data_IF_553246451745
#
_entry.id   IF_553246451745
#
_cell.length_a   1.000
_cell.length_b   1.000
_cell.length_c   1.000
_cell.angle_alpha   90.00
_cell.angle_beta   90.00
_cell.angle_gamma   90.00
#
_symmetry.space_group_name_H-M   'P 1'
#
loop_
_entity.id
_entity.type
_entity.pdbx_description
1 polymer ?
#
# COMPACT_ATOMS: atom_id res chain seq x y z
N UNK A 1 28.97 -5.83 7.66
CA UNK A 1 28.21 -6.12 8.37
C UNK A 1 27.57 -4.85 8.12
N UNK A 2 26.72 -4.43 7.20
CA UNK A 2 26.38 -3.37 6.63
C UNK A 2 24.84 -2.54 7.50
N UNK A 3 25.02 -2.59 8.49
CA UNK A 3 24.00 -1.70 9.36
C UNK A 3 23.56 -0.28 8.86
N UNK A 4 21.83 -0.21 9.47
CA UNK A 4 21.51 0.81 9.24
C UNK A 4 21.75 1.72 10.01
N UNK A 5 22.23 3.27 9.60
CA UNK A 5 22.10 4.29 10.66
C UNK A 5 20.97 4.21 11.65
N UNK A 6 21.24 4.20 12.81
CA UNK A 6 20.01 4.16 13.87
C UNK A 6 19.06 5.53 14.06
N UNK A 7 18.04 5.09 14.00
CA UNK A 7 16.92 5.74 14.47
C UNK A 7 16.46 6.43 14.04
N UNK A 8 16.11 6.72 12.86
CA UNK A 8 14.86 7.34 12.03
C UNK A 8 13.89 6.45 11.52
N UNK A 9 14.71 5.50 11.12
CA UNK A 9 14.20 4.45 9.86
C UNK A 9 13.15 3.63 11.08
N UNK A 10 14.09 3.59 12.49
CA UNK A 10 13.30 2.21 13.09
C UNK A 10 11.75 3.07 13.90
N UNK A 11 12.16 4.22 14.11
CA UNK A 11 11.28 5.37 14.28
C UNK A 11 9.59 5.22 13.53
N UNK A 12 9.82 5.42 11.82
CA UNK A 12 9.16 5.47 10.80
C UNK A 12 8.54 3.80 10.69
N UNK A 13 9.47 3.15 11.17
CA UNK A 13 9.10 1.52 10.98
C UNK A 13 7.63 1.18 12.11
N UNK A 14 7.59 1.82 13.65
CA UNK A 14 7.05 1.62 14.67
C UNK A 14 5.95 2.42 14.65
N UNK A 15 6.31 3.53 13.99
CA UNK A 15 4.85 4.54 13.84
C UNK A 15 4.03 3.55 12.27
N UNK A 16 4.28 3.41 11.34
CA UNK A 16 3.85 1.91 10.15
C UNK A 16 3.37 0.76 11.13
N UNK A 17 3.81 0.28 12.01
CA UNK A 17 3.73 -0.88 12.89
C UNK A 17 2.31 -0.95 13.61
N UNK A 18 2.38 0.42 14.30
CA UNK A 18 1.38 1.06 15.06
C UNK A 18 -0.09 1.37 14.13
N UNK A 19 0.02 1.63 12.61
CA UNK A 19 -0.61 2.30 12.23
C UNK A 19 -1.51 1.13 11.43
N UNK A 20 -0.55 -0.16 11.29
CA UNK A 20 -1.27 -1.64 10.45
C UNK A 20 -1.94 -2.59 11.60
N UNK A 21 -1.49 -2.03 12.99
CA UNK A 21 -2.53 -2.44 13.78
C UNK A 21 -2.09 -4.17 14.60
N UNK A 22 -0.61 -4.53 13.83
CA UNK A 22 -0.20 -6.02 14.00
C UNK A 22 0.14 -6.03 16.02
N UNK A 23 -0.30 -7.02 16.63
CA UNK A 23 0.54 -7.29 17.27
C UNK A 23 2.07 -8.04 17.03
N UNK A 24 2.54 -8.30 17.99
CA UNK A 24 4.24 -8.83 17.68
C UNK A 24 4.35 -10.14 16.97
N UNK A 25 3.27 -10.92 17.77
CA UNK A 25 2.68 -12.52 17.38
C UNK A 25 2.84 -12.21 15.92
N UNK A 26 1.88 -11.51 15.47
CA UNK A 26 1.22 -11.53 14.45
C UNK A 26 2.24 -11.30 13.50
N UNK A 27 2.97 -9.47 13.45
CA UNK A 27 3.87 -9.56 13.05
C UNK A 27 5.28 -10.38 13.08
N UNK A 28 5.38 -10.82 13.68
CA UNK A 28 6.74 -12.75 13.69
C UNK A 28 5.70 -13.81 12.60
N UNK A 29 4.66 -14.16 12.79
CA UNK A 29 4.01 -14.91 11.88
C UNK A 29 3.97 -14.45 10.62
N UNK A 30 3.84 -13.09 10.09
CA UNK A 30 3.80 -12.51 8.99
C UNK A 30 5.05 -12.51 7.85
N UNK A 31 6.16 -11.99 8.54
CA UNK A 31 7.30 -12.14 8.84
C UNK A 31 7.67 -13.35 8.48
N UNK A 32 7.74 -14.47 9.09
CA UNK A 32 8.04 -15.73 8.92
C UNK A 32 7.64 -16.31 7.35
N UNK A 33 6.65 -16.28 7.29
CA UNK A 33 6.14 -16.71 5.94
C UNK A 33 6.55 -15.98 4.99
N UNK A 34 7.19 -14.90 5.07
CA UNK A 34 8.05 -14.29 3.91
C UNK A 34 9.41 -15.22 4.09
N UNK A 35 9.66 -15.88 5.11
CA UNK A 35 11.67 -16.30 4.48
C UNK A 35 12.18 -15.59 5.43
N UNK A 36 11.52 -14.99 6.87
CA UNK A 36 12.14 -14.03 8.05
C UNK A 36 12.95 -14.98 8.63
N UNK A 37 14.57 -15.15 8.93
CA UNK A 37 14.73 -16.20 9.85
C UNK A 37 15.30 -16.10 10.97
N UNK A 38 15.11 -14.74 11.69
CA UNK A 38 14.92 -14.27 13.12
C UNK A 38 14.00 -14.54 14.09
N UNK A 39 13.98 -15.05 15.15
CA UNK A 39 13.17 -15.49 16.67
C UNK A 39 12.15 -13.46 16.33
N UNK A 40 11.11 -14.45 17.25
CA UNK A 40 10.36 -13.38 17.59
C UNK A 40 11.19 -12.45 18.86
N UNK A 41 11.67 -13.27 19.78
CA UNK A 41 12.35 -12.29 20.47
C UNK A 41 13.30 -11.28 19.95
N UNK A 42 13.55 -11.55 18.84
CA UNK A 42 14.76 -10.84 18.65
C UNK A 42 14.37 -9.57 17.74
N UNK A 43 12.80 -9.80 17.15
CA UNK A 43 12.42 -9.19 16.48
C UNK A 43 11.87 -8.22 17.53
N UNK A 44 11.03 -8.44 18.82
CA UNK A 44 11.13 -7.87 19.53
C UNK A 44 12.06 -6.75 20.70
N UNK A 45 13.22 -6.99 20.77
CA UNK A 45 14.71 -6.71 21.20
C UNK A 45 15.00 -5.58 20.16
N UNK A 46 14.61 -5.66 18.61
CA UNK A 46 14.97 -5.48 17.66
C UNK A 46 14.02 -4.18 17.95
N UNK A 47 12.40 -4.16 17.84
CA UNK A 47 11.58 -3.08 18.27
C UNK A 47 11.69 -1.75 19.10
N UNK A 48 12.76 -2.33 20.04
CA UNK A 48 12.65 -1.97 21.58
C UNK A 48 14.39 -1.10 20.87
N UNK A 49 15.16 -1.71 20.41
CA UNK A 49 16.65 -0.47 20.36
C UNK A 49 17.42 -1.49 21.14
N UNK A 50 16.96 -2.49 21.27
CA UNK A 50 18.17 -3.52 22.37
C UNK A 50 19.07 -4.12 20.92
N UNK A 51 18.53 -4.47 20.34
CA UNK A 51 19.55 -5.62 18.57
C UNK A 51 19.41 -4.85 17.65
N UNK A 52 20.31 -4.56 17.25
CA UNK A 52 20.56 -4.39 15.56
C UNK A 52 19.81 -5.46 14.58
N UNK A 53 19.09 -5.28 13.72
CA UNK A 53 18.98 -6.50 12.51
C UNK A 53 19.94 -6.15 11.43
N UNK A 54 19.92 -7.51 10.46
CA UNK A 54 20.26 -6.94 9.18
C UNK A 54 19.66 -6.22 8.35
N UNK A 55 19.94 -5.63 7.28
CA UNK A 55 18.99 -5.04 6.53
C UNK A 55 18.09 -6.04 5.56
N UNK A 56 18.21 -7.41 5.79
CA UNK A 56 17.54 -7.99 4.84
C UNK A 56 15.92 -8.07 5.69
N UNK A 57 16.84 -8.46 7.36
CA UNK A 57 15.36 -8.75 8.39
C UNK A 57 14.64 -7.83 8.43
N UNK A 58 15.25 -6.26 8.56
CA UNK A 58 14.50 -5.21 8.30
C UNK A 58 13.58 -5.05 7.71
N UNK A 59 13.89 -4.86 6.00
CA UNK A 59 13.32 -4.84 5.19
C UNK A 59 11.64 -6.14 4.86
N UNK A 60 11.91 -7.29 5.35
CA UNK A 60 10.69 -8.21 5.56
C UNK A 60 10.53 -7.89 6.32
N UNK A 61 10.34 -7.31 7.67
CA UNK A 61 9.60 -6.98 8.71
C UNK A 61 8.69 -5.37 8.05
N UNK A 62 9.32 -4.85 7.69
CA UNK A 62 8.57 -3.61 6.68
C UNK A 62 7.43 -3.65 5.45
N UNK A 63 7.72 -4.95 4.65
CA UNK A 63 6.58 -5.71 3.55
C UNK A 63 5.75 -6.42 4.86
N UNK A 64 5.64 -6.80 5.80
CA UNK A 64 5.12 -7.48 6.61
C UNK A 64 4.13 -6.66 7.15
N UNK A 65 4.45 -5.58 7.58
CA UNK A 65 3.95 -4.23 7.98
C UNK A 65 2.36 -3.78 6.72
N UNK A 66 3.51 -3.25 5.63
CA UNK A 66 2.73 -2.57 3.89
C UNK A 66 1.90 -3.44 3.85
N UNK A 67 1.94 -4.79 3.87
CA UNK A 67 1.03 -5.90 3.22
C UNK A 67 -0.45 -5.68 3.95
N UNK A 68 0.11 -5.53 5.72
CA UNK A 68 -1.21 -5.45 6.75
C UNK A 68 -1.99 -4.06 6.25
N UNK A 69 -1.12 -2.87 6.05
CA UNK A 69 -1.17 -1.43 5.74
C UNK A 69 -2.47 -1.59 4.55
N UNK A 70 -1.85 -2.08 3.77
CA UNK A 70 -2.97 -2.22 2.20
C UNK A 70 -3.84 -2.93 2.48
N UNK A 71 -4.02 -3.82 3.43
CA UNK A 71 -5.19 -5.28 3.62
C UNK A 71 -6.45 -3.95 4.22
N UNK A 72 -6.07 -2.62 5.03
CA UNK A 72 -6.61 -2.18 5.58
C UNK A 72 -7.16 -0.82 5.59
N UNK A 73 -6.33 -0.36 4.39
CA UNK A 73 -6.28 0.79 3.25
C UNK A 73 -6.51 0.51 2.11
N UNK A 74 -8.00 -0.23 1.65
CA UNK A 74 -8.08 -0.66 0.08
C UNK A 74 -8.55 0.74 -0.58
N UNK A 75 -8.67 0.36 -1.95
CA UNK A 75 -7.76 1.39 -2.83
C UNK A 75 -8.93 2.81 -3.02
N UNK A 76 -8.55 3.97 -3.17
CA UNK A 76 -8.58 5.38 -2.70
C UNK A 76 -9.87 5.60 -3.81
N UNK A 77 -10.82 5.83 -3.05
CA UNK A 77 -12.26 6.98 -3.91
C UNK A 77 -11.58 7.24 -5.01
N UNK A 78 -12.22 7.42 -6.41
CA UNK A 78 -12.07 8.18 -7.32
C UNK A 78 -12.07 9.90 -6.98
N UNK A 79 -11.54 10.68 -7.70
CA UNK A 79 -11.86 11.95 -7.25
C UNK A 79 -12.70 12.26 -8.45
N UNK A 80 -13.73 13.26 -8.34
CA UNK A 80 -14.44 13.83 -9.28
C UNK A 80 -14.01 14.10 -10.56
N UNK A 81 -12.47 14.80 -11.12
CA UNK A 81 -11.75 14.93 -11.71
C UNK A 81 -11.61 13.99 -12.80
N UNK A 82 -11.52 12.69 -11.91
CA UNK A 82 -10.70 11.29 -12.49
C UNK A 82 -12.40 10.92 -13.27
N UNK A 83 -13.21 11.46 -12.94
CA UNK A 83 -14.62 10.60 -13.56
C UNK A 83 -15.54 11.09 -14.76
N UNK A 84 -14.66 12.63 -14.91
CA UNK A 84 -14.98 13.58 -15.90
C UNK A 84 -14.51 13.06 -17.53
N UNK A 85 -13.46 12.43 -17.84
CA UNK A 85 -12.50 11.91 -18.78
C UNK A 85 -13.45 10.18 -19.61
N UNK A 86 -14.29 10.32 -18.73
CA UNK A 86 -15.24 9.01 -19.78
C UNK A 86 -16.04 8.86 -20.67
N UNK A 87 -17.00 10.43 -20.23
CA UNK A 87 -18.07 10.46 -20.88
C UNK A 87 -17.95 11.47 -22.54
N UNK A 88 -16.51 11.43 -23.38
CA UNK A 88 -16.44 12.09 -24.37
C UNK A 88 -15.61 11.61 -25.52
N UNK A 89 -15.12 9.90 -24.98
CA UNK A 89 -14.81 9.10 -26.54
C UNK A 89 -16.09 8.61 -27.21
N UNK A 90 -16.35 9.50 -28.58
CA UNK A 90 -17.17 8.94 -29.55
C UNK A 90 -18.56 8.55 -29.57
N UNK A 91 -19.31 8.66 -30.88
CA UNK A 91 -18.81 9.88 -32.03
C UNK A 91 -19.97 10.28 -32.68
N UNK A 92 -19.86 11.23 -33.47
CA UNK A 92 -21.32 12.15 -33.92
C UNK A 92 -21.96 11.48 -35.38
N UNK A 93 -22.39 10.60 -34.92
CA UNK A 93 -22.66 9.93 -36.37
C UNK A 93 -23.92 10.12 -37.28
N UNK A 94 -24.10 11.53 -37.94
CA UNK A 94 -24.59 12.40 -39.14
C UNK A 94 -25.46 11.25 -39.76
N UNK A 95 -27.09 11.25 -39.70
CA UNK A 95 -27.85 11.10 -40.38
C UNK A 95 -29.22 11.12 -39.90
N UNK A 96 -29.86 12.19 -41.14
CA UNK A 96 -30.85 12.25 -41.83
C UNK A 96 -31.55 13.37 -42.67
N UNK A 97 -31.79 13.86 -43.64
CA UNK A 97 -32.14 14.45 -44.17
C UNK A 97 -33.64 14.21 -44.27
N UNK A 98 -34.77 15.05 -44.59
CA UNK A 98 -35.98 15.14 -45.34
C UNK A 98 -35.70 16.66 -45.33
N UNK A 99 -36.29 17.22 -46.61
CA UNK A 99 -36.69 18.52 -47.04
C UNK A 99 -38.04 17.72 -47.41
N UNK A 100 -38.33 18.43 -48.70
CA UNK A 100 -40.05 18.87 -48.81
C UNK A 100 -40.84 19.42 -47.86
N UNK A 101 -41.49 20.48 -47.83
CA UNK A 101 -41.55 21.35 -49.03
C UNK A 101 -43.21 21.23 -49.34
N UNK A 102 -44.04 22.13 -49.74
CA UNK A 102 -45.26 21.97 -50.18
C UNK A 102 -46.40 21.03 -49.57
N UNK A 103 -47.22 22.72 -49.08
CA UNK A 103 -48.78 22.18 -49.71
C UNK A 103 -50.00 21.75 -49.07
N UNK A 104 -50.83 22.01 -48.44
CA UNK A 104 -52.26 22.06 -48.66
C UNK A 104 -52.97 23.07 -47.56
#
# INVERSE_FOLDING_TARGET
MNYLPDGEHRRQLIAALRASRLGVEELWLRYFALGGEVGRMEIEAYLNGLLPLSRLQHDLIAHAINERLDEIAPPRAPYAADLSDRDDDGDPGESRGAGTDSDR
#
